data_IF_403811912740
#
_entry.id   IF_403811912740
#
_cell.length_a   1.000
_cell.length_b   1.000
_cell.length_c   1.000
_cell.angle_alpha   90.00
_cell.angle_beta   90.00
_cell.angle_gamma   90.00
#
_symmetry.space_group_name_H-M   'P 1'
#
loop_
_entity.id
_entity.type
_entity.pdbx_description
1 polymer ?
#
# COMPACT_ATOMS: atom_id res chain seq x y z
N UNK A 1 7.53 -5.14 6.26
CA UNK A 1 9.11 -5.63 6.20
C UNK A 1 8.53 -5.23 4.15
N UNK A 2 9.12 -3.54 4.72
CA UNK A 2 9.25 -2.54 3.20
C UNK A 2 10.48 -3.74 1.99
N UNK A 3 9.60 -3.76 1.68
CA UNK A 3 10.67 -4.53 0.14
C UNK A 3 11.61 -2.97 -0.05
N UNK A 4 12.92 -3.97 -0.64
CA UNK A 4 14.09 -2.69 -1.34
C UNK A 4 13.50 -1.32 -2.24
N UNK A 5 13.57 -0.09 -1.79
CA UNK A 5 13.19 0.73 -2.98
C UNK A 5 14.46 0.69 -3.91
N UNK A 6 14.69 0.10 -3.95
CA UNK A 6 16.26 0.31 -4.76
C UNK A 6 15.61 -0.34 -6.12
N UNK A 7 16.57 0.33 -7.28
CA UNK A 7 16.50 -0.69 -8.46
C UNK A 7 17.29 -2.12 -8.13
N UNK A 8 16.55 -3.52 -8.71
CA UNK A 8 17.35 -4.21 -8.28
C UNK A 8 18.89 -4.29 -8.98
N UNK A 9 19.12 -3.60 -9.70
CA UNK A 9 20.31 -3.68 -10.27
C UNK A 9 21.54 -2.76 -9.08
N UNK A 10 22.53 -3.93 -9.09
CA UNK A 10 23.37 -3.21 -8.33
C UNK A 10 24.21 -2.18 -9.05
N UNK A 11 24.45 -0.95 -8.62
CA UNK A 11 25.12 -0.09 -9.53
C UNK A 11 26.67 -0.47 -9.79
N UNK A 12 27.12 -1.48 -9.70
CA UNK A 12 27.98 -1.79 -10.00
C UNK A 12 28.24 -2.87 -10.75
N UNK A 13 27.39 -3.36 -11.19
CA UNK A 13 26.74 -4.28 -12.76
C UNK A 13 27.45 -5.37 -12.65
N UNK A 14 27.71 -6.05 -10.95
CA UNK A 14 27.69 -7.12 -10.84
C UNK A 14 27.15 -8.61 -10.45
N UNK A 15 25.95 -8.01 -10.84
CA UNK A 15 24.95 -9.19 -11.05
C UNK A 15 25.11 -10.67 -11.84
N UNK A 16 25.45 -11.67 -11.08
CA UNK A 16 25.17 -12.93 -11.44
C UNK A 16 23.85 -13.32 -12.35
N UNK A 17 24.17 -13.02 -13.19
CA UNK A 17 22.96 -13.72 -14.45
C UNK A 17 22.52 -15.22 -14.27
N UNK A 18 21.48 -15.60 -13.46
CA UNK A 18 20.85 -16.92 -13.11
C UNK A 18 19.56 -17.16 -14.47
N UNK A 19 19.61 -18.06 -14.52
CA UNK A 19 18.56 -18.87 -15.07
C UNK A 19 17.42 -19.59 -14.66
N UNK A 20 16.59 -18.96 -14.76
CA UNK A 20 15.05 -19.48 -14.33
C UNK A 20 14.22 -19.96 -15.24
N UNK A 21 13.66 -21.16 -14.67
CA UNK A 21 12.65 -22.15 -15.36
C UNK A 21 11.32 -22.48 -15.01
N UNK A 22 10.28 -21.93 -16.08
CA UNK A 22 9.34 -21.71 -15.72
C UNK A 22 8.42 -22.26 -16.38
N UNK A 23 7.28 -23.26 -15.74
CA UNK A 23 5.84 -23.71 -16.41
C UNK A 23 4.95 -22.68 -16.23
N UNK A 24 4.07 -22.99 -17.51
CA UNK A 24 3.21 -22.35 -17.84
C UNK A 24 2.23 -22.93 -18.59
N UNK A 25 1.18 -22.75 -19.09
CA UNK A 25 0.27 -23.17 -20.31
C UNK A 25 0.35 -22.71 -21.76
N UNK A 26 0.39 -23.56 -22.53
CA UNK A 26 0.41 -23.03 -23.52
C UNK A 26 -0.05 -22.07 -24.28
N UNK A 27 -1.37 -21.41 -23.95
CA UNK A 27 -1.99 -20.36 -24.10
C UNK A 27 -1.23 -18.85 -23.84
N UNK A 28 -0.58 -19.24 -22.85
CA UNK A 28 0.11 -17.82 -21.61
C UNK A 28 1.78 -17.96 -22.68
N UNK A 29 2.53 -18.89 -23.10
CA UNK A 29 3.26 -19.07 -24.08
C UNK A 29 3.13 -18.42 -25.44
N UNK A 30 2.00 -18.93 -25.66
CA UNK A 30 1.23 -17.92 -27.28
C UNK A 30 1.31 -16.32 -27.22
N UNK A 31 0.66 -16.33 -26.63
CA UNK A 31 0.32 -14.96 -25.69
C UNK A 31 1.61 -13.79 -25.58
N UNK A 32 2.76 -14.25 -24.75
CA UNK A 32 4.15 -14.01 -24.66
C UNK A 32 4.82 -13.66 -25.59
N UNK A 33 4.86 -14.90 -26.38
CA UNK A 33 5.46 -14.90 -27.68
C UNK A 33 5.12 -13.70 -28.59
N UNK A 34 3.81 -13.44 -29.06
CA UNK A 34 2.96 -12.47 -29.88
C UNK A 34 3.68 -11.39 -29.21
N UNK A 35 3.10 -11.34 -28.59
CA UNK A 35 3.62 -9.18 -27.70
C UNK A 35 5.22 -9.00 -26.85
N UNK A 36 5.91 -10.41 -27.62
CA UNK A 36 7.39 -10.30 -27.65
C UNK A 36 7.91 -9.65 -28.93
N UNK A 37 6.97 -10.70 -30.04
CA UNK A 37 7.26 -10.10 -31.12
C UNK A 37 6.94 -8.51 -31.40
N UNK A 38 5.85 -8.21 -31.21
CA UNK A 38 5.24 -6.63 -31.76
C UNK A 38 6.48 -5.70 -30.93
N UNK A 39 6.69 -5.89 -29.82
CA UNK A 39 8.07 -5.05 -29.55
C UNK A 39 9.21 -5.32 -29.69
N UNK A 40 9.43 -6.00 -30.79
CA UNK A 40 10.74 -6.77 -31.07
C UNK A 40 11.57 -7.33 -30.21
N UNK A 41 11.37 -7.90 -29.22
CA UNK A 41 12.14 -8.28 -28.28
C UNK A 41 12.10 -9.84 -28.27
N UNK A 42 13.57 -10.39 -27.39
CA UNK A 42 13.39 -11.73 -27.22
C UNK A 42 12.49 -12.57 -26.29
N UNK A 43 12.17 -13.72 -25.89
CA UNK A 43 10.95 -13.67 -24.75
C UNK A 43 11.55 -13.67 -23.69
N UNK A 44 13.03 -13.80 -23.26
CA UNK A 44 13.85 -13.92 -22.39
C UNK A 44 13.52 -11.83 -21.62
N UNK A 45 14.11 -11.45 -22.70
CA UNK A 45 14.03 -9.77 -22.27
C UNK A 45 12.44 -9.35 -22.24
N UNK A 46 11.55 -9.91 -23.03
CA UNK A 46 10.10 -9.37 -22.75
C UNK A 46 9.70 -10.01 -21.49
N UNK A 47 10.46 -11.25 -20.89
CA UNK A 47 9.94 -11.55 -19.60
C UNK A 47 10.35 -10.45 -18.51
N UNK A 48 11.63 -10.65 -18.58
CA UNK A 48 12.52 -9.76 -17.41
C UNK A 48 11.59 -8.28 -17.29
N UNK A 49 11.39 -7.70 -18.92
CA UNK A 49 11.04 -6.13 -18.57
C UNK A 49 9.79 -6.67 -18.61
N UNK A 50 8.97 -7.23 -17.70
CA UNK A 50 7.44 -7.27 -17.71
C UNK A 50 7.77 -7.75 -16.36
N UNK A 51 8.54 -8.49 -15.83
CA UNK A 51 8.68 -8.24 -13.90
C UNK A 51 9.50 -7.16 -13.57
N UNK A 52 9.80 -6.20 -14.26
CA UNK A 52 10.75 -5.31 -13.46
C UNK A 52 9.42 -4.67 -13.83
N UNK A 53 8.69 -3.86 -14.39
CA UNK A 53 7.36 -3.47 -14.68
C UNK A 53 6.25 -3.68 -13.67
N UNK A 54 6.04 -4.96 -13.40
CA UNK A 54 5.10 -5.68 -12.28
C UNK A 54 5.89 -5.18 -11.02
N UNK A 55 7.24 -5.60 -11.17
CA UNK A 55 7.32 -5.29 -9.55
C UNK A 55 7.36 -3.37 -9.31
N UNK A 56 7.57 -2.74 -10.08
CA UNK A 56 7.32 -1.56 -10.12
C UNK A 56 5.30 -0.99 -9.59
N UNK A 57 4.84 -2.29 -10.55
CA UNK A 57 3.13 -1.75 -10.19
C UNK A 57 2.60 -2.59 -8.83
N UNK A 58 3.23 -3.76 -8.15
CA UNK A 58 3.49 -3.70 -6.81
C UNK A 58 3.82 -2.51 -6.23
N UNK A 59 5.04 -2.02 -6.02
CA UNK A 59 5.24 -1.57 -5.23
C UNK A 59 4.58 0.23 -5.03
N UNK A 60 4.31 0.99 -5.98
CA UNK A 60 3.33 1.36 -6.73
C UNK A 60 1.75 1.23 -5.65
N UNK A 61 1.58 -0.14 -5.89
CA UNK A 61 0.37 -0.58 -5.10
C UNK A 61 0.79 -0.64 -3.27
N UNK A 62 1.40 -0.85 -3.28
CA UNK A 62 2.27 -0.91 -1.90
C UNK A 62 2.22 0.30 -0.81
N UNK A 63 3.03 1.15 -1.99
CA UNK A 63 2.91 2.80 -1.49
C UNK A 63 1.63 3.67 -1.60
N UNK A 64 0.67 3.15 -2.30
CA UNK A 64 -0.51 3.71 -2.57
C UNK A 64 -1.44 2.97 -1.14
N UNK A 65 -1.48 1.49 -0.85
CA UNK A 65 -1.76 1.36 0.70
C UNK A 65 -1.36 2.09 1.56
N UNK A 66 -0.33 1.99 2.03
CA UNK A 66 0.32 2.90 2.96
C UNK A 66 0.29 4.16 3.20
N UNK A 67 0.05 5.29 1.31
CA UNK A 67 -0.45 6.88 1.61
C UNK A 67 -1.74 7.00 1.69
N UNK A 68 -2.79 5.82 1.55
CA UNK A 68 -4.10 5.87 1.55
C UNK A 68 -4.27 5.83 3.15
N UNK A 69 -3.46 5.75 4.13
CA UNK A 69 -3.81 5.41 5.66
C UNK A 69 -4.30 3.76 6.25
N UNK A 70 -4.55 3.08 5.31
CA UNK A 70 -4.55 2.15 5.13
C UNK A 70 -4.28 0.89 6.53
N UNK A 71 -2.81 0.87 5.89
CA UNK A 71 -1.94 0.56 6.98
C UNK A 71 -1.57 0.84 7.87
N UNK A 72 -1.87 2.12 8.88
CA UNK A 72 -1.86 2.97 10.06
C UNK A 72 -3.03 2.34 10.69
N UNK A 73 -4.05 2.18 10.06
CA UNK A 73 -5.92 1.67 10.64
C UNK A 73 -5.74 -0.04 11.09
N UNK A 74 -4.98 -0.37 10.02
CA UNK A 74 -4.93 -2.15 10.18
C UNK A 74 -3.98 -2.09 11.49
N UNK A 75 -2.71 -1.33 11.57
CA UNK A 75 -1.75 -1.57 12.80
C UNK A 75 -2.64 -1.07 14.03
N UNK A 76 -3.24 0.07 13.87
CA UNK A 76 -4.20 0.28 15.17
C UNK A 76 -5.52 -0.67 15.40
N UNK A 77 -5.79 -1.54 14.77
CA UNK A 77 -6.73 -2.06 14.76
C UNK A 77 -6.32 -3.50 15.61
N UNK A 78 -5.03 -4.07 14.88
CA UNK A 78 -4.28 -4.93 15.22
C UNK A 78 -3.70 -4.80 16.74
N UNK A 79 -2.70 -3.80 17.44
CA UNK A 79 -2.40 -3.22 18.33
C UNK A 79 -3.63 -3.47 19.77
N UNK A 80 -4.74 -3.32 19.34
CA UNK A 80 -5.86 -3.26 20.60
C UNK A 80 -6.57 -4.45 20.58
N UNK A 81 -6.21 -5.34 19.68
CA UNK A 81 -6.50 -6.55 19.83
C UNK A 81 -6.04 -7.11 20.40
N UNK A 82 -6.84 -7.73 21.85
CA UNK A 82 -5.80 -8.74 22.40
C UNK A 82 -5.88 -10.55 21.58
N UNK A 83 -4.61 -11.07 22.64
CA UNK A 83 -4.09 -12.18 21.65
C UNK A 83 -4.72 -13.67 22.42
N UNK A 84 -5.62 -13.29 23.38
CA UNK A 84 -6.41 -14.20 23.98
C UNK A 84 -8.04 -13.93 23.38
N UNK A 85 -8.46 -15.04 23.58
CA UNK A 85 -10.21 -15.23 23.26
C UNK A 85 -11.27 -15.24 24.14
N UNK A 86 -10.06 -15.09 26.05
CA UNK A 86 -11.45 -15.21 26.99
C UNK A 86 -11.18 -13.68 27.34
N UNK A 87 -10.04 -12.70 26.44
CA UNK A 87 -10.42 -10.76 26.70
C UNK A 87 -10.67 -10.85 25.59
N UNK A 88 -11.72 -11.21 24.92
CA UNK A 88 -12.17 -10.77 23.35
C UNK A 88 -12.94 -9.29 23.63
N UNK A 89 -12.29 -8.10 23.40
CA UNK A 89 -13.33 -7.06 23.18
C UNK A 89 -14.47 -6.51 22.52
N UNK A 90 -15.48 -5.72 22.85
CA UNK A 90 -17.02 -6.04 22.37
C UNK A 90 -16.40 -5.31 21.09
N UNK A 91 -17.12 -5.04 20.11
CA UNK A 91 -17.06 -4.54 18.53
C UNK A 91 -17.37 -2.89 19.06
N UNK A 92 -17.77 -2.36 19.90
CA UNK A 92 -18.08 -1.12 20.08
C UNK A 92 -16.89 -0.42 20.82
N UNK A 93 -16.65 -1.42 21.66
CA UNK A 93 -15.21 -0.50 22.77
C UNK A 93 -14.34 -0.51 22.04
N UNK A 94 -13.93 -1.22 20.60
CA UNK A 94 -12.83 -1.66 19.68
C UNK A 94 -12.88 -0.31 18.91
N UNK A 95 -14.27 -0.12 18.77
CA UNK A 95 -14.53 1.01 17.81
C UNK A 95 -14.45 2.42 18.08
N UNK A 96 -14.76 2.58 19.21
CA UNK A 96 -14.51 3.86 19.88
C UNK A 96 -13.07 3.77 20.59
N UNK A 97 -12.00 2.89 21.21
CA UNK A 97 -10.82 2.86 20.79
C UNK A 97 -9.97 3.84 20.09
N UNK A 98 -10.62 3.05 18.82
CA UNK A 98 -10.05 3.62 17.47
C UNK A 98 -10.33 5.33 16.72
N UNK A 99 -11.78 5.11 17.02
CA UNK A 99 -12.06 6.62 16.97
C UNK A 99 -11.76 7.60 17.80
N UNK A 100 -11.59 7.56 19.33
CA UNK A 100 -11.31 8.45 19.95
C UNK A 100 -10.12 9.26 19.89
N UNK A 101 -9.06 8.66 19.43
CA UNK A 101 -7.84 9.56 19.72
C UNK A 101 -7.87 10.38 18.04
N UNK A 102 -8.86 9.42 17.15
CA UNK A 102 -8.94 10.42 15.85
C UNK A 102 -9.93 11.73 16.31
N UNK A 103 -10.74 11.54 17.01
CA UNK A 103 -11.99 12.87 17.59
C UNK A 103 -10.91 13.97 18.40
N UNK A 104 -10.07 13.78 18.83
CA UNK A 104 -9.03 14.10 20.53
C UNK A 104 -8.60 15.24 19.13
N UNK A 105 -8.14 14.63 18.15
CA UNK A 105 -6.82 15.19 16.80
C UNK A 105 -7.22 16.24 16.39
N UNK A 106 -8.62 15.96 15.63
CA UNK A 106 -9.05 16.58 15.06
C UNK A 106 -10.17 17.68 15.79
N UNK A 107 -10.62 17.72 17.35
CA UNK A 107 -10.86 18.63 17.55
C UNK A 107 -9.71 19.59 18.20
N UNK A 108 -8.54 19.22 18.39
CA UNK A 108 -7.21 19.92 18.35
C UNK A 108 -6.99 20.94 17.78
N UNK A 109 -6.83 20.59 16.60
CA UNK A 109 -6.93 21.20 14.91
C UNK A 109 -7.68 22.24 15.14
N UNK A 110 -9.61 21.93 14.97
CA UNK A 110 -10.26 22.25 15.03
C UNK A 110 -10.49 23.71 16.30
N UNK A 111 -9.88 23.69 17.05
CA UNK A 111 -10.01 24.72 18.37
C UNK A 111 -8.09 25.71 18.43
N UNK A 112 -7.53 24.80 17.69
CA UNK A 112 -6.25 25.69 17.67
C UNK A 112 -5.82 26.63 16.25
N UNK A 113 -6.94 26.21 15.28
CA UNK A 113 -6.49 26.60 13.84
C UNK A 113 -6.88 28.06 13.92
N UNK A 114 -6.52 28.76 13.73
CA UNK A 114 -6.95 30.05 13.50
C UNK A 114 -7.84 30.75 12.45
N UNK A 115 -8.00 29.74 11.53
CA UNK A 115 -8.41 30.03 10.37
C UNK A 115 -9.62 28.93 10.01
N UNK A 116 -10.06 28.43 11.30
CA UNK A 116 -11.24 27.56 11.15
C UNK A 116 -12.11 28.18 12.58
N UNK A 117 -13.23 28.69 11.94
CA UNK A 117 -14.01 29.02 13.26
C UNK A 117 -15.39 28.22 13.12
N UNK A 118 -15.79 28.20 14.69
CA UNK A 118 -17.20 27.29 15.02
C UNK A 118 -18.10 28.35 14.30
N UNK A 119 -19.42 27.86 14.13
CA UNK A 119 -20.55 28.34 13.96
C UNK A 119 -21.80 28.09 14.92
N UNK A 120 -22.17 28.80 15.89
CA UNK A 120 -23.41 27.88 16.73
C UNK A 120 -24.62 27.86 16.21
N UNK A 121 -24.98 28.96 15.33
CA UNK A 121 -26.27 28.82 14.59
C UNK A 121 -25.99 27.63 13.14
N UNK A 122 -25.01 26.93 12.46
CA UNK A 122 -24.93 26.13 11.80
C UNK A 122 -24.49 24.66 12.72
N UNK A 123 -24.31 25.10 13.94
CA UNK A 123 -24.00 23.54 14.72
C UNK A 123 -22.40 22.99 14.07
N UNK A 124 -21.90 23.94 13.40
CA UNK A 124 -20.82 23.77 12.21
C UNK A 124 -19.19 24.41 12.27
N UNK A 125 -18.61 23.46 11.70
CA UNK A 125 -17.36 25.09 11.66
C UNK A 125 -17.06 25.17 10.16
N UNK A 126 -16.63 26.19 10.29
CA UNK A 126 -16.30 27.09 8.61
C UNK A 126 -14.67 27.76 8.20
N UNK A 127 -14.54 27.75 7.72
CA UNK A 127 -13.15 28.62 7.15
C UNK A 127 -13.29 30.34 7.42
N UNK A 128 -12.54 31.04 8.09
CA UNK A 128 -12.73 32.47 8.15
C UNK A 128 -12.03 32.78 7.16
#
# INVERSE_FOLDING_TARGET
MIGPNADPDPEDGTGKQVKLTLSMYDYQRTWIEERAEEREMNLSEYMRAMATAGERQLVALENLADEDGRGELEANIVEQLPDDEADAIDQGELLEAILSPIRETTYTILKTNSQIEYSPEQEGYYLK
#
